data_IF_429477370839
#
_entry.id   IF_429477370839
#
_cell.length_a   1.000
_cell.length_b   1.000
_cell.length_c   1.000
_cell.angle_alpha   90.00
_cell.angle_beta   90.00
_cell.angle_gamma   90.00
#
_symmetry.space_group_name_H-M   'P 1'
#
loop_
_entity.id
_entity.type
_entity.pdbx_description
1 polymer ?
#
# COMPACT_ATOMS: atom_id res chain seq x y z
N UNK A 1 -14.37 2.85 12.01
CA UNK A 1 -15.84 2.28 11.77
C UNK A 1 -16.00 1.74 10.92
N UNK A 2 -15.92 0.07 10.28
CA UNK A 2 -16.70 -0.85 9.42
C UNK A 2 -18.03 -0.43 8.62
N UNK A 3 -17.94 0.46 7.91
CA UNK A 3 -19.10 1.28 7.15
C UNK A 3 -19.57 -0.58 6.28
N UNK A 4 -18.76 -1.01 6.07
CA UNK A 4 -19.82 -2.16 4.87
C UNK A 4 -20.53 -3.03 5.75
N UNK A 5 -19.78 -3.76 6.83
CA UNK A 5 -20.90 -3.99 8.07
C UNK A 5 -21.99 -3.06 8.36
N UNK A 6 -21.96 -1.62 8.83
CA UNK A 6 -22.86 -1.52 9.27
C UNK A 6 -24.38 -1.44 8.40
N UNK A 7 -23.63 -1.24 7.01
CA UNK A 7 -24.81 -0.81 6.45
C UNK A 7 -25.40 -2.38 5.62
N UNK A 8 -24.59 -3.65 6.16
CA UNK A 8 -25.78 -5.17 5.37
C UNK A 8 -26.30 -4.95 6.85
N UNK A 9 -25.78 -4.89 8.06
CA UNK A 9 -27.05 -4.47 9.58
C UNK A 9 -28.02 -3.43 9.41
N UNK A 10 -28.27 -2.68 8.69
CA UNK A 10 -28.88 -1.17 9.01
C UNK A 10 -29.66 -0.99 7.28
N UNK A 11 -29.34 -1.51 6.35
CA UNK A 11 -29.41 -1.17 5.06
C UNK A 11 -30.28 -0.22 4.31
N UNK A 12 -29.18 0.89 5.25
CA UNK A 12 -29.36 2.59 4.97
C UNK A 12 -29.71 2.61 3.51
N UNK A 13 -31.05 3.63 2.86
CA UNK A 13 -31.38 4.19 1.60
C UNK A 13 -30.22 5.23 1.51
N UNK A 14 -28.57 4.77 1.35
CA UNK A 14 -27.87 5.89 0.53
C UNK A 14 -27.45 5.59 -0.75
N UNK A 15 -26.89 6.49 -1.60
CA UNK A 15 -26.41 6.32 -3.15
C UNK A 15 -25.18 7.05 -3.12
N UNK A 16 -24.38 7.01 -2.56
CA UNK A 16 -23.01 7.38 -2.46
C UNK A 16 -22.22 7.38 -4.42
N UNK A 17 -21.68 8.77 -5.19
CA UNK A 17 -21.27 8.70 -6.08
C UNK A 17 -19.80 7.97 -6.32
N UNK A 18 -19.26 7.78 -5.04
CA UNK A 18 -17.38 7.76 -4.89
C UNK A 18 -17.17 7.29 -3.74
N UNK A 19 -16.52 6.50 -3.57
CA UNK A 19 -15.74 5.94 -2.56
C UNK A 19 -14.44 6.28 -2.65
N UNK A 20 -13.26 6.68 -1.74
CA UNK A 20 -12.03 7.05 -2.28
C UNK A 20 -11.29 6.15 -0.68
N UNK A 21 -10.51 4.74 -1.50
CA UNK A 21 -9.86 4.38 -0.66
C UNK A 21 -8.25 4.79 -0.33
N UNK A 22 -7.42 4.86 0.79
CA UNK A 22 -6.28 5.58 1.00
C UNK A 22 -5.78 4.99 2.16
N UNK A 23 -4.69 5.41 2.59
CA UNK A 23 -3.37 5.35 3.57
C UNK A 23 -3.18 3.87 3.63
N UNK A 24 -3.96 2.88 3.05
CA UNK A 24 -3.58 1.50 2.86
C UNK A 24 -3.98 1.17 1.62
N UNK A 25 -3.15 -0.31 0.97
CA UNK A 25 -3.70 -0.69 -0.05
C UNK A 25 -5.28 -1.11 0.12
N UNK A 26 -6.08 -1.41 -1.17
CA UNK A 26 -7.57 -1.12 -1.14
C UNK A 26 -7.39 -3.32 -1.62
N UNK A 27 -8.21 -3.57 -0.52
CA UNK A 27 -7.89 -4.89 -1.14
C UNK A 27 -9.36 -5.20 -2.60
N UNK A 28 -9.45 -6.11 -3.16
CA UNK A 28 -9.94 -7.07 -4.11
C UNK A 28 -11.41 -7.01 -3.51
N UNK A 29 -11.72 -7.66 -2.10
CA UNK A 29 -12.70 -8.06 -1.69
C UNK A 29 -13.47 -6.41 -0.46
N UNK A 30 -12.61 -5.61 -0.15
CA UNK A 30 -13.32 -4.51 -0.09
C UNK A 30 -13.80 -3.88 -1.16
N UNK A 31 -12.98 -3.70 -1.95
CA UNK A 31 -13.48 -2.98 -2.89
C UNK A 31 -14.71 -3.32 -3.81
N UNK A 32 -14.87 -4.84 -3.72
CA UNK A 32 -15.94 -5.41 -4.06
C UNK A 32 -17.34 -4.87 -3.14
N UNK A 33 -17.02 -4.88 -1.98
CA UNK A 33 -17.40 -4.94 -0.72
C UNK A 33 -18.79 -3.29 -0.97
N UNK A 34 -17.62 -2.02 -1.32
CA UNK A 34 -18.08 -0.91 -1.80
C UNK A 34 -19.02 -0.64 -2.77
N UNK A 35 -18.25 -1.46 -3.48
CA UNK A 35 -19.35 -1.43 -4.90
C UNK A 35 -20.93 -2.11 -4.58
N UNK A 36 -20.91 -3.35 -3.76
CA UNK A 36 -22.23 -4.53 -4.00
C UNK A 36 -23.14 -4.15 -2.63
N UNK A 37 -22.31 -3.88 -1.89
CA UNK A 37 -22.90 -3.58 -0.15
C UNK A 37 -23.09 -1.85 0.36
N UNK A 38 -22.19 -0.96 -0.20
CA UNK A 38 -22.21 0.21 0.11
C UNK A 38 -22.79 0.90 -1.26
N UNK A 39 -23.36 0.25 -2.26
CA UNK A 39 -23.57 1.06 -3.54
C UNK A 39 -23.21 1.79 -4.11
N UNK A 40 -21.92 2.10 -4.25
CA UNK A 40 -21.24 3.45 -4.53
C UNK A 40 -20.93 3.12 -5.77
N UNK A 41 -20.46 3.79 -6.79
CA UNK A 41 -21.00 3.96 -8.55
C UNK A 41 -19.36 3.83 -8.93
N UNK A 42 -18.21 4.55 -8.06
CA UNK A 42 -17.26 4.48 -8.58
C UNK A 42 -16.38 4.50 -6.89
N UNK A 43 -15.21 3.17 -6.72
CA UNK A 43 -14.59 3.21 -6.31
C UNK A 43 -12.83 3.35 -6.62
N UNK A 44 -12.50 4.29 -6.28
CA UNK A 44 -10.90 5.17 -6.14
C UNK A 44 -9.73 5.17 -5.10
N UNK A 45 -8.77 4.60 -5.73
CA UNK A 45 -7.57 4.69 -5.05
C UNK A 45 -6.78 5.93 -4.66
N UNK A 46 -5.85 6.68 -3.72
CA UNK A 46 -5.29 7.39 -3.56
C UNK A 46 -4.33 7.03 -2.77
N UNK A 47 -3.03 7.72 -2.71
CA UNK A 47 -2.00 7.39 -2.25
C UNK A 47 -1.30 9.08 -2.25
N UNK A 48 -0.67 8.75 -0.91
CA UNK A 48 0.05 10.18 -0.51
C UNK A 48 0.53 10.26 0.88
N UNK A 49 1.50 10.88 1.51
CA UNK A 49 2.08 11.13 2.93
C UNK A 49 1.48 12.23 3.54
N UNK A 50 1.68 12.56 4.25
CA UNK A 50 1.18 13.74 5.37
C UNK A 50 2.07 14.74 4.82
N UNK A 51 3.37 13.91 4.34
CA UNK A 51 4.73 14.93 4.37
C UNK A 51 4.60 15.63 2.38
N UNK A 52 3.26 15.37 2.05
CA UNK A 52 2.92 15.39 1.10
C UNK A 52 1.67 16.04 0.49
N UNK A 53 1.21 16.69 2.16
CA UNK A 53 -0.65 16.91 1.54
C UNK A 53 -1.56 15.96 1.10
N UNK A 54 -1.37 15.36 1.59
CA UNK A 54 -2.42 14.16 1.73
C UNK A 54 -2.03 12.86 0.11
N UNK A 55 -2.30 13.72 -1.31
CA UNK A 55 -2.41 12.98 -2.55
C UNK A 55 -1.44 13.09 -3.53
N UNK A 56 -0.64 12.65 -4.05
CA UNK A 56 0.27 12.26 -4.83
C UNK A 56 0.29 11.44 -6.12
N UNK A 57 -0.66 10.17 -6.06
CA UNK A 57 -1.11 9.51 -6.73
C UNK A 57 -2.91 9.53 -6.65
N UNK A 58 -3.56 9.54 -8.00
CA UNK A 58 -4.91 8.75 -7.40
C UNK A 58 -5.47 8.10 -8.97
N UNK A 59 -6.16 7.33 -8.81
CA UNK A 59 -7.07 6.88 -9.75
C UNK A 59 -7.75 7.95 -10.83
N UNK A 60 -7.63 7.73 -12.25
CA UNK A 60 -8.60 8.70 -12.67
C UNK A 60 -10.32 8.45 -12.96
N UNK A 61 -10.92 8.73 -13.35
CA UNK A 61 -12.32 8.76 -13.47
C UNK A 61 -12.73 7.77 -14.14
N UNK A 62 -12.55 7.33 -14.91
CA UNK A 62 -12.76 6.10 -16.30
C UNK A 62 -11.77 5.21 -16.09
N UNK A 63 -11.29 4.95 -14.57
CA UNK A 63 -10.16 3.47 -14.46
C UNK A 63 -11.30 2.11 -14.38
N UNK A 64 -10.71 1.12 -14.97
CA UNK A 64 -11.43 0.30 -14.32
C UNK A 64 -11.39 -0.49 -13.40
N UNK A 65 -11.66 -0.90 -12.99
CA UNK A 65 -11.38 -2.37 -11.38
C UNK A 65 -9.47 -2.70 -11.31
N UNK A 66 -8.92 -3.30 -12.40
CA UNK A 66 -7.99 -3.43 -12.41
C UNK A 66 -6.92 -2.18 -12.06
N UNK A 67 -7.04 -1.38 -12.79
CA UNK A 67 -6.51 -0.16 -12.40
C UNK A 67 -6.98 0.53 -10.96
N UNK A 68 -7.96 0.91 -10.44
CA UNK A 68 -8.36 1.17 -9.35
C UNK A 68 -7.98 -0.01 -8.05
N UNK A 69 -7.51 -1.20 -8.41
CA UNK A 69 -7.15 -1.88 -7.28
C UNK A 69 -5.83 -2.71 -7.01
N UNK A 70 -5.02 -2.35 -8.60
CA UNK A 70 -4.01 -2.99 -8.46
C UNK A 70 -2.50 -1.75 -8.52
N UNK A 71 -3.26 -0.81 -9.03
CA UNK A 71 -2.28 0.46 -8.73
C UNK A 71 -2.71 1.60 -7.40
N UNK A 72 -1.69 2.26 -7.40
CA UNK A 72 -2.33 3.95 -6.34
C UNK A 72 -2.62 5.01 -7.73
N UNK A 73 -3.41 4.82 -8.85
CA UNK A 73 -3.71 5.52 -9.81
C UNK A 73 -1.99 6.34 -10.55
N UNK A 74 -2.56 7.49 -11.08
CA UNK A 74 -1.62 8.49 -12.12
C UNK A 74 -1.07 9.81 -11.35
N UNK A 75 -0.17 9.91 -11.50
CA UNK A 75 0.28 10.98 -10.97
C UNK A 75 -0.39 12.57 -10.87
N UNK A 76 -0.50 13.22 -9.70
CA UNK A 76 -1.34 15.02 -10.37
C UNK A 76 -0.82 15.54 -10.76
N UNK A 77 -1.22 16.72 -11.22
CA UNK A 77 -0.93 17.80 -12.12
C UNK A 77 0.05 18.60 -11.25
N UNK A 78 1.23 19.06 -11.69
CA UNK A 78 2.29 20.04 -11.12
C UNK A 78 2.90 18.67 -10.22
N UNK A 79 2.80 18.00 -10.32
CA UNK A 79 3.95 16.87 -8.77
C UNK A 79 4.95 15.97 -10.39
N UNK A 80 6.09 16.17 -9.85
CA UNK A 80 7.15 15.53 -10.81
C UNK A 80 7.45 13.87 -9.35
N UNK A 81 7.92 12.93 -10.57
CA UNK A 81 7.86 11.59 -9.48
C UNK A 81 8.74 10.94 -9.94
N UNK A 82 10.34 10.45 -9.45
CA UNK A 82 11.12 9.51 -9.88
C UNK A 82 10.86 8.22 -9.12
N UNK A 83 11.70 7.15 -9.31
CA UNK A 83 12.28 6.17 -8.68
C UNK A 83 13.83 5.72 -8.69
N UNK A 84 14.30 5.70 -7.67
CA UNK A 84 15.74 5.45 -7.55
C UNK A 84 16.09 4.15 -6.73
N UNK A 85 17.05 3.88 -7.39
CA UNK A 85 17.91 2.53 -6.57
C UNK A 85 18.80 2.86 -5.13
N UNK A 86 19.51 2.15 -4.70
CA UNK A 86 19.95 2.47 -3.44
C UNK A 86 21.38 3.50 -3.82
N UNK A 87 21.71 3.94 -4.88
CA UNK A 87 23.11 4.75 -5.08
C UNK A 87 21.94 6.33 -5.64
N UNK A 88 20.73 6.21 -5.32
CA UNK A 88 19.77 7.35 -5.99
C UNK A 88 19.89 7.35 -7.12
N UNK A 89 20.41 7.09 -7.72
CA UNK A 89 20.22 6.56 -9.05
C UNK A 89 18.25 6.38 -10.42
N UNK A 90 18.16 6.85 -10.68
CA UNK A 90 16.68 6.76 -11.90
C UNK A 90 17.07 5.19 -12.30
N UNK A 91 15.83 4.57 -11.88
CA UNK A 91 15.71 3.33 -12.34
C UNK A 91 15.23 3.52 -13.86
N UNK A 92 15.28 2.56 -14.84
CA UNK A 92 14.06 2.32 -15.94
C UNK A 92 12.74 1.88 -15.85
N UNK A 93 12.38 2.62 -16.16
CA UNK A 93 10.24 2.68 -16.10
C UNK A 93 10.03 1.04 -15.97
N UNK A 94 8.76 0.43 -15.24
CA UNK A 94 8.74 -0.97 -14.87
C UNK A 94 10.12 -1.44 -13.48
N UNK A 95 10.87 -0.69 -13.53
CA UNK A 95 12.30 -1.54 -12.61
C UNK A 95 11.53 -0.66 -11.11
N UNK A 96 11.58 -1.81 -10.27
CA UNK A 96 10.94 -1.48 -8.43
C UNK A 96 12.32 -0.31 -8.04
N UNK A 97 12.10 0.84 -7.49
CA UNK A 97 12.88 1.25 -6.29
C UNK A 97 12.12 2.69 -5.12
N UNK A 98 13.16 3.31 -4.89
CA UNK A 98 12.27 4.35 -3.78
C UNK A 98 11.15 5.20 -4.61
N UNK A 99 10.36 5.47 -4.26
CA UNK A 99 9.68 6.55 -4.50
C UNK A 99 10.44 7.92 -4.52
N UNK A 100 10.22 8.81 -5.03
CA UNK A 100 10.97 10.19 -4.91
C UNK A 100 9.78 11.31 -5.14
N UNK A 101 9.22 12.45 -4.96
CA UNK A 101 8.58 13.18 -5.27
C UNK A 101 8.77 15.06 -5.25
N UNK A 102 8.36 15.73 -5.98
CA UNK A 102 8.66 16.95 -5.75
C UNK A 102 7.48 17.95 -6.82
N UNK A 103 7.26 18.76 -5.62
CA UNK A 103 5.58 19.78 -6.36
C UNK A 103 5.56 20.30 -5.21
N UNK A 104 4.54 21.69 -5.60
CA UNK A 104 4.06 21.77 -4.33
C UNK A 104 3.01 21.74 -3.08
N UNK A 105 2.91 20.21 -3.49
CA UNK A 105 2.26 19.67 -2.25
C UNK A 105 3.08 19.24 -1.04
N UNK A 106 4.45 18.76 -1.54
CA UNK A 106 5.75 18.63 -0.30
C UNK A 106 5.68 19.42 0.72
N UNK A 107 5.84 18.98 1.98
CA UNK A 107 5.99 19.94 3.16
C UNK A 107 7.03 20.43 3.15
N UNK A 108 6.71 21.80 4.23
CA UNK A 108 8.12 23.25 4.05
C UNK A 108 9.16 22.01 4.44
N UNK A 109 8.72 21.17 5.93
CA UNK A 109 9.89 20.60 6.69
C UNK A 109 8.86 19.58 8.31
N UNK A 110 9.55 19.34 8.66
CA UNK A 110 9.40 19.05 10.28
C UNK A 110 9.73 19.91 11.43
N UNK A 111 8.43 20.64 12.16
CA UNK A 111 8.44 21.62 13.04
C UNK A 111 9.78 21.21 13.71
N UNK A 112 10.79 22.00 13.95
CA UNK A 112 11.75 21.96 15.26
C UNK A 112 12.89 20.91 14.75
N UNK A 113 12.70 20.19 13.62
CA UNK A 113 13.51 18.93 13.35
C UNK A 113 13.92 19.09 12.08
N UNK A 114 15.14 20.15 11.77
CA UNK A 114 15.87 19.88 10.83
C UNK A 114 16.47 19.04 10.06
N UNK A 115 17.49 18.12 11.04
CA UNK A 115 17.82 17.22 10.81
C UNK A 115 16.73 15.99 10.10
N UNK A 116 15.61 15.97 10.61
CA UNK A 116 14.58 14.62 10.25
C UNK A 116 14.20 14.93 8.49
N UNK A 117 14.13 16.39 8.38
CA UNK A 117 13.45 17.35 7.51
C UNK A 117 15.03 17.30 6.35
N UNK A 118 15.90 17.46 6.55
CA UNK A 118 16.92 16.91 5.40
C UNK A 118 17.44 15.04 5.05
N UNK A 119 16.62 14.23 6.07
CA UNK A 119 17.17 13.23 6.01
C UNK A 119 16.17 12.63 4.63
N UNK A 120 14.98 13.59 5.02
CA UNK A 120 13.87 12.77 4.14
C UNK A 120 13.53 13.83 2.84
N UNK A 121 14.16 14.95 2.84
CA UNK A 121 14.17 15.74 1.94
C UNK A 121 15.30 16.64 1.23
N UNK A 122 16.24 16.43 0.27
CA UNK A 122 17.38 16.97 -0.48
C UNK A 122 16.99 18.23 0.06
N UNK A 123 18.19 19.21 -0.41
CA UNK A 123 18.31 20.50 -1.42
C UNK A 123 17.13 20.90 -2.52
N UNK A 124 17.47 19.96 -3.40
CA UNK A 124 16.73 19.77 -4.45
C UNK A 124 15.15 19.65 -4.34
N UNK A 125 14.77 19.33 -3.09
CA UNK A 125 13.54 19.04 -3.13
C UNK A 125 12.57 18.05 -3.16
N UNK A 126 13.35 17.24 -3.63
CA UNK A 126 12.50 15.69 -3.70
C UNK A 126 12.88 15.02 -2.42
N UNK A 127 11.28 14.76 -2.39
CA UNK A 127 10.77 14.64 -0.59
C UNK A 127 11.35 12.10 -1.02
N UNK A 128 11.76 11.63 -0.15
CA UNK A 128 12.13 10.50 -0.16
C UNK A 128 10.72 9.83 0.68
N UNK A 129 10.30 8.81 -0.20
CA UNK A 129 8.76 8.33 0.37
C UNK A 129 8.97 7.58 1.45
N UNK A 130 10.69 6.55 1.42
CA UNK A 130 10.44 5.40 2.05
C UNK A 130 9.77 4.59 1.51
N UNK A 131 8.90 4.49 0.00
CA UNK A 131 7.85 3.51 -0.47
C UNK A 131 8.63 3.02 -1.85
N UNK A 132 8.60 1.25 -1.63
CA UNK A 132 9.20 0.42 -2.94
C UNK A 132 8.33 0.78 -3.67
N UNK A 133 8.34 1.19 -4.98
CA UNK A 133 7.80 1.63 -5.66
C UNK A 133 8.13 1.70 -7.81
N UNK A 134 6.94 0.82 -8.10
CA UNK A 134 7.34 0.59 -9.75
C UNK A 134 6.16 1.94 -10.45
N UNK A 135 7.15 2.50 -11.38
CA UNK A 135 6.18 3.26 -12.25
C UNK A 135 6.29 2.50 -13.45
N UNK A 136 4.56 2.38 -14.40
CA UNK A 136 4.50 2.57 -15.23
C UNK A 136 4.29 2.87 -16.31
N UNK A 137 5.04 3.16 -17.59
CA UNK A 137 5.20 3.37 -18.91
C UNK A 137 3.68 4.60 -19.10
N UNK A 138 2.30 4.56 -18.66
CA UNK A 138 1.55 5.39 -18.83
C UNK A 138 0.73 5.91 -17.29
N UNK A 139 2.15 6.39 -16.80
CA UNK A 139 2.04 7.23 -15.74
C UNK A 139 1.36 6.88 -14.64
N UNK A 140 0.98 5.43 -14.48
CA UNK A 140 -0.16 4.97 -13.67
C UNK A 140 1.39 4.31 -12.43
N UNK A 141 1.14 3.96 -10.89
CA UNK A 141 1.58 4.01 -10.14
C UNK A 141 1.91 2.65 -9.04
N UNK A 142 2.44 1.58 -8.97
CA UNK A 142 2.06 0.73 -7.94
C UNK A 142 3.01 0.97 -6.74
N UNK A 143 2.42 0.54 -5.52
CA UNK A 143 3.22 0.28 -4.61
C UNK A 143 3.50 -1.49 -4.40
N UNK A 144 4.78 -1.52 -3.98
CA UNK A 144 5.72 -2.82 -3.43
C UNK A 144 5.64 -3.05 -2.28
N UNK A 145 5.72 -2.15 -1.32
CA UNK A 145 5.98 -1.88 0.00
C UNK A 145 6.61 -0.98 0.69
N UNK A 146 7.03 -1.54 2.06
CA UNK A 146 7.94 -0.42 3.02
C UNK A 146 9.17 -0.29 2.63
N UNK A 147 10.10 0.23 2.21
CA UNK A 147 11.39 -0.18 2.42
C UNK A 147 11.87 -0.41 3.66
N UNK A 148 11.59 -0.06 4.98
CA UNK A 148 12.01 0.12 6.14
C UNK A 148 10.96 -1.17 6.99
N UNK A 149 10.25 -1.86 6.09
CA UNK A 149 9.56 -3.38 6.51
C UNK A 149 10.12 -4.66 6.08
N UNK A 150 10.86 -3.92 4.71
CA UNK A 150 11.25 -5.36 3.73
C UNK A 150 11.98 -6.10 5.03
N UNK A 151 11.61 -7.61 4.91
CA UNK A 151 12.42 -8.36 5.75
C UNK A 151 13.70 -9.00 4.98
N UNK A 152 14.90 -9.25 5.43
CA UNK A 152 16.30 -9.89 5.21
C UNK A 152 16.55 -10.96 5.77
N UNK A 153 16.20 -11.91 4.87
CA UNK A 153 16.37 -13.85 5.48
C UNK A 153 17.10 -14.29 4.57
N UNK A 154 18.31 -14.74 5.16
CA UNK A 154 19.53 -15.37 4.75
C UNK A 154 20.07 -14.27 2.89
N UNK A 155 19.56 -13.12 2.54
CA UNK A 155 20.31 -12.59 1.71
C UNK A 155 19.21 -12.11 0.72
N UNK A 156 17.97 -12.78 0.93
CA UNK A 156 16.92 -12.61 -0.09
C UNK A 156 15.77 -11.32 1.11
N UNK A 157 15.26 -10.36 -0.07
CA UNK A 157 14.64 -9.59 -0.27
C UNK A 157 12.91 -10.14 0.31
N UNK A 158 12.13 -10.04 1.31
CA UNK A 158 11.09 -10.53 1.22
C UNK A 158 9.88 -9.22 1.69
N UNK A 159 8.85 -9.03 0.88
CA UNK A 159 8.31 -8.00 1.46
C UNK A 159 6.70 -8.40 1.60
N UNK A 160 6.27 -8.11 3.44
CA UNK A 160 5.44 -8.72 4.12
C UNK A 160 4.41 -8.09 3.41
N UNK A 161 3.95 -7.44 2.63
CA UNK A 161 2.67 -6.96 2.01
C UNK A 161 2.18 -8.38 0.74
N UNK A 162 3.58 -9.26 0.18
CA UNK A 162 3.10 -9.90 -1.08
C UNK A 162 2.66 -11.81 0.02
N UNK A 163 3.06 -11.43 1.17
CA UNK A 163 2.44 -12.72 1.93
C UNK A 163 1.43 -12.27 2.61
N UNK A 164 0.78 -10.93 3.31
CA UNK A 164 -0.34 -10.84 3.36
C UNK A 164 -1.30 -10.75 2.24
N UNK A 165 -1.00 -10.44 1.42
CA UNK A 165 -2.40 -10.23 0.37
C UNK A 165 -2.48 -11.83 -0.01
N UNK A 166 -1.28 -12.34 -0.23
CA UNK A 166 -1.50 -14.22 -0.34
C UNK A 166 -2.52 -14.89 0.92
N UNK A 167 -2.26 -14.86 1.77
CA UNK A 167 -2.81 -15.17 3.53
C UNK A 167 -4.23 -14.40 3.54
N UNK A 168 -4.21 -13.59 3.12
CA UNK A 168 -5.64 -13.01 3.16
C UNK A 168 -6.70 -13.21 2.19
N UNK A 169 -6.18 -14.05 0.79
CA UNK A 169 -7.25 -15.52 -0.01
C UNK A 169 -7.73 -16.23 0.91
N UNK A 170 -7.13 -16.37 2.05
CA UNK A 170 -7.47 -17.83 3.42
C UNK A 170 -9.10 -17.43 3.48
N UNK A 171 -10.08 -18.50 3.00
CA UNK A 171 -11.65 -17.95 3.64
C UNK A 171 -11.70 -17.72 5.31
N UNK A 172 -10.96 -17.90 6.04
CA UNK A 172 -11.61 -17.68 7.55
C UNK A 172 -10.19 -16.91 7.79
N UNK A 173 -9.52 -16.14 7.06
CA UNK A 173 -8.58 -14.88 7.73
C UNK A 173 -9.36 -13.65 7.02
N UNK A 174 -9.65 -12.77 7.96
CA UNK A 174 -10.16 -11.45 8.38
C UNK A 174 -8.93 -10.68 7.98
N UNK A 175 -7.86 -10.40 8.29
CA UNK A 175 -6.95 -10.00 7.86
C UNK A 175 -5.11 -10.72 8.54
N UNK A 176 -3.77 -10.66 8.01
CA UNK A 176 -3.25 -10.43 8.43
C UNK A 176 -1.81 -9.93 8.60
N UNK A 177 -1.26 -9.48 9.22
CA UNK A 177 0.39 -8.95 9.57
C UNK A 177 1.79 -9.62 9.28
N UNK A 178 2.28 -9.01 8.72
CA UNK A 178 3.98 -10.07 8.69
C UNK A 178 4.78 -8.82 9.31
N UNK A 179 5.80 -9.62 9.63
CA UNK A 179 7.25 -8.63 10.57
C UNK A 179 8.08 -9.92 10.15
N UNK A 180 9.27 -9.08 10.29
CA UNK A 180 10.27 -9.51 10.26
C UNK A 180 10.72 -9.82 11.89
N UNK A 181 11.61 -10.63 12.15
CA UNK A 181 11.76 -10.95 13.65
C UNK A 181 13.48 -12.04 13.95
N UNK A 182 14.38 -11.34 14.47
CA UNK A 182 15.10 -11.42 14.44
C UNK A 182 15.76 -13.33 14.73
N UNK A 183 16.64 -13.75 14.06
CA UNK A 183 16.87 -14.78 13.39
C UNK A 183 18.50 -15.09 13.48
N UNK A 184 19.24 -15.93 14.59
CA UNK A 184 20.89 -15.93 14.30
C UNK A 184 21.49 -16.32 13.12
N UNK A 185 20.57 -17.08 12.92
CA UNK A 185 21.20 -17.80 11.43
C UNK A 185 21.21 -17.00 10.12
N UNK A 186 19.73 -16.44 9.97
CA UNK A 186 18.94 -15.79 8.72
C UNK A 186 19.07 -14.77 8.75
N UNK A 187 19.49 -13.90 10.00
CA UNK A 187 19.17 -12.47 10.33
C UNK A 187 17.96 -12.17 10.48
N UNK A 188 17.27 -12.11 9.74
CA UNK A 188 15.50 -12.34 10.27
C UNK A 188 14.92 -13.64 9.83
N UNK A 189 14.24 -13.82 10.36
CA UNK A 189 12.88 -14.67 10.50
C UNK A 189 11.37 -13.84 9.81
N UNK A 190 10.49 -14.90 9.25
CA UNK A 190 9.26 -14.37 9.01
C UNK A 190 8.04 -14.85 9.86
N UNK A 191 7.70 -13.82 10.35
CA UNK A 191 6.39 -13.72 11.75
C UNK A 191 5.18 -13.24 10.88
N UNK A 192 3.93 -13.78 10.69
CA UNK A 192 2.30 -13.59 10.23
C UNK A 192 1.75 -13.49 11.84
N UNK A 193 1.51 -12.92 11.88
CA UNK A 193 0.20 -12.17 12.61
C UNK A 193 -1.36 -12.51 11.82
N UNK A 194 -1.85 -13.19 12.69
CA UNK A 194 -3.67 -13.51 11.58
C UNK A 194 -4.45 -13.51 12.45
N UNK A 195 -5.03 -12.12 12.12
CA UNK A 195 -6.55 -12.31 12.77
C UNK A 195 -7.65 -12.82 12.17
N UNK A 196 -8.18 -14.37 12.36
CA UNK A 196 -9.29 -15.51 12.09
C UNK A 196 -10.78 -14.49 12.14
N UNK A 197 -11.66 -15.15 11.58
CA UNK A 197 -13.09 -14.70 11.38
C UNK A 197 -13.37 -15.25 12.85
N UNK A 198 -14.52 -14.66 13.21
CA UNK A 198 -15.33 -14.94 13.89
C UNK A 198 -16.20 -16.60 14.44
N UNK A 199 -15.99 -16.61 14.94
CA UNK A 199 -16.33 -18.72 15.02
C UNK A 199 -15.81 -19.40 13.95
N UNK A 200 -14.34 -19.18 13.70
CA UNK A 200 -13.13 -20.08 13.09
C UNK A 200 -12.01 -20.17 13.66
N UNK A 201 -11.18 -21.00 13.40
CA UNK A 201 -10.03 -21.41 14.30
C UNK A 201 -9.00 -21.35 12.53
N UNK A 202 -7.74 -21.16 12.98
CA UNK A 202 -6.53 -21.92 11.82
C UNK A 202 -5.62 -22.26 12.74
N UNK A 203 -4.98 -23.72 12.46
CA UNK A 203 -4.02 -24.27 12.75
C UNK A 203 -2.64 -23.55 12.09
N UNK A 204 -1.46 -23.96 12.50
CA UNK A 204 -0.66 -23.80 12.17
C UNK A 204 0.11 -24.90 11.43
N UNK A 205 -0.31 -26.02 11.51
CA UNK A 205 -0.17 -26.81 10.17
C UNK A 205 -0.92 -26.64 9.04
N UNK A 206 -2.61 -25.84 9.08
CA UNK A 206 -3.30 -25.86 7.81
C UNK A 206 -2.74 -24.55 7.02
N UNK A 207 -2.46 -23.41 8.14
CA UNK A 207 -1.20 -22.45 6.97
C UNK A 207 -0.50 -22.81 6.83
N UNK A 208 0.89 -24.05 7.20
CA UNK A 208 2.04 -24.32 6.53
C UNK A 208 1.39 -25.11 5.37
N UNK A 209 0.12 -25.81 5.30
CA UNK A 209 -0.44 -26.44 4.20
C UNK A 209 -0.96 -25.77 2.99
N UNK A 210 -1.39 -24.48 3.25
CA UNK A 210 -2.37 -23.40 2.59
C UNK A 210 -1.15 -22.60 1.90
N UNK A 211 0.14 -22.22 2.51
CA UNK A 211 1.09 -21.43 2.15
C UNK A 211 2.00 -22.54 0.99
N UNK A 212 1.86 -23.53 0.63
CA UNK A 212 2.19 -24.69 -0.56
C UNK A 212 1.89 -24.13 -1.89
N UNK A 213 0.64 -23.77 -2.01
CA UNK A 213 0.17 -23.28 -3.51
C UNK A 213 -0.83 -24.10 -3.49
#
# INVERSE_FOLDING_TARGET
VDLVRVQKERREKISPEIAVAGGAPCSPSLFKDMLNVIGVKKVKSVYGLSETTAVVFQSMLDDNEYRSTATVGHIHDHIEAKVVDADDKIVPIGTPGELCTRGYSNMLGYWEDDNKTKEMMGQDRWLRTGDQFIMGEDGYGRIVGRLKEMIIRGGENIFPKEIEDYLNTHPHILESYVIGLPHERLGEEVCACIRVQEGHSVTLDEMKTFCKG
#
